data_IF_979132038394
#
_entry.id   IF_979132038394
#
_cell.length_a   1.000
_cell.length_b   1.000
_cell.length_c   1.000
_cell.angle_alpha   90.00
_cell.angle_beta   90.00
_cell.angle_gamma   90.00
#
_symmetry.space_group_name_H-M   'P 1'
#
loop_
_entity.id
_entity.type
_entity.pdbx_description
1 polymer ?
#
# COMPACT_ATOMS: atom_id res chain seq x y z
N UNK A 1 19.56 14.64 12.86
CA UNK A 1 19.09 15.31 12.02
C UNK A 1 19.52 16.86 11.80
N UNK A 2 20.73 15.92 10.51
CA UNK A 2 21.69 17.05 9.63
C UNK A 2 21.01 17.97 9.03
N UNK A 3 21.80 19.33 8.71
CA UNK A 3 21.37 20.42 8.22
C UNK A 3 21.26 20.36 6.62
N UNK A 4 20.76 19.70 5.86
CA UNK A 4 20.19 19.89 4.41
C UNK A 4 19.11 19.58 3.85
N UNK A 5 18.23 18.82 4.65
CA UNK A 5 16.53 18.25 4.31
C UNK A 5 15.89 19.78 3.57
N UNK A 6 16.39 20.58 4.03
CA UNK A 6 15.35 22.08 3.75
C UNK A 6 15.55 22.83 2.13
N UNK A 7 16.95 21.92 1.65
CA UNK A 7 17.02 22.57 0.07
C UNK A 7 16.18 21.13 -0.77
N UNK A 8 15.67 20.27 -0.53
CA UNK A 8 15.35 18.86 -1.89
C UNK A 8 13.58 19.15 -1.05
N UNK A 9 13.41 20.20 -1.99
CA UNK A 9 11.65 20.58 -2.76
C UNK A 9 10.59 19.36 -2.86
N UNK A 10 9.45 19.17 -2.35
CA UNK A 10 8.67 17.66 -2.71
C UNK A 10 7.64 18.53 -4.13
N UNK A 11 8.25 17.56 -5.19
CA UNK A 11 8.05 17.66 -6.60
C UNK A 11 6.38 16.83 -6.46
N UNK A 12 6.35 16.43 -6.31
CA UNK A 12 4.93 15.23 -6.50
C UNK A 12 4.99 14.70 -5.44
N UNK A 13 3.24 14.60 -4.51
CA UNK A 13 3.09 13.45 -3.44
C UNK A 13 1.42 13.29 -3.45
N UNK A 14 1.52 12.05 -3.73
CA UNK A 14 0.66 10.97 -3.61
C UNK A 14 0.31 9.66 -2.28
N UNK A 15 -0.72 9.87 -1.63
CA UNK A 15 -1.15 8.99 -1.10
C UNK A 15 -2.62 8.15 -1.14
N UNK A 16 -2.38 6.95 -1.34
CA UNK A 16 -3.02 6.18 -1.74
C UNK A 16 -3.98 4.66 -0.36
N UNK A 17 -5.08 4.93 -0.72
CA UNK A 17 -5.83 4.07 0.93
C UNK A 17 -6.54 2.93 -0.38
N UNK A 18 -6.42 1.49 0.65
CA UNK A 18 -7.68 1.15 -0.02
C UNK A 18 -9.05 1.45 1.00
N UNK A 19 -9.47 1.90 0.00
CA UNK A 19 -11.15 2.13 -0.45
C UNK A 19 -12.00 2.19 -1.11
N UNK A 20 -11.84 0.82 -1.38
CA UNK A 20 -12.76 0.29 -2.25
C UNK A 20 -14.02 -0.27 -1.81
N UNK A 21 -15.12 0.14 -1.72
CA UNK A 21 -16.62 -0.24 -1.20
C UNK A 21 -16.70 -1.56 -0.91
N UNK A 22 -16.32 -2.28 -1.65
CA UNK A 22 -16.68 -4.07 -1.51
C UNK A 22 -15.63 -4.24 -0.69
N UNK A 23 -14.21 -3.89 -0.52
CA UNK A 23 -13.88 -4.80 0.48
C UNK A 23 -14.21 -3.64 1.76
N UNK A 24 -14.48 -2.59 2.30
CA UNK A 24 -15.33 -2.21 3.32
C UNK A 24 -16.04 -2.70 3.65
N UNK A 25 -16.91 -3.23 2.99
CA UNK A 25 -18.48 -3.99 3.37
C UNK A 25 -17.99 -5.44 3.66
N UNK A 26 -17.05 -6.02 3.30
CA UNK A 26 -16.73 -7.20 3.25
C UNK A 26 -16.16 -7.05 5.07
N UNK A 27 -15.01 -5.98 5.12
CA UNK A 27 -14.30 -5.91 6.55
C UNK A 27 -15.55 -5.44 7.26
N UNK A 28 -17.04 -4.57 7.15
CA UNK A 28 -17.61 -4.56 8.07
C UNK A 28 -18.39 -5.65 8.62
N UNK A 29 -18.19 -6.37 7.30
CA UNK A 29 -20.07 -7.56 7.79
C UNK A 29 -18.86 -8.43 8.66
N UNK A 30 -17.68 -9.19 8.12
CA UNK A 30 -16.39 -10.14 8.89
C UNK A 30 -16.52 -9.17 10.19
N UNK A 31 -16.23 -8.35 10.56
CA UNK A 31 -15.50 -7.53 11.63
C UNK A 31 -17.22 -7.53 12.76
N UNK A 32 -18.42 -7.07 12.19
CA UNK A 32 -19.58 -7.11 12.79
C UNK A 32 -19.93 -8.56 13.25
N UNK A 33 -19.66 -9.79 12.30
CA UNK A 33 -20.18 -11.22 12.72
C UNK A 33 -19.18 -11.38 14.01
N UNK A 34 -18.18 -11.47 14.05
CA UNK A 34 -17.42 -11.16 14.91
C UNK A 34 -17.69 -10.38 16.26
N UNK A 35 -18.14 -9.36 16.39
CA UNK A 35 -18.59 -8.57 17.00
C UNK A 35 -19.88 -9.36 17.97
N UNK A 36 -21.52 -9.41 17.14
CA UNK A 36 -22.56 -10.14 17.54
C UNK A 36 -22.25 -11.60 17.81
N UNK A 37 -21.11 -12.61 17.03
CA UNK A 37 -20.71 -13.64 18.47
C UNK A 37 -19.73 -13.45 19.32
N UNK A 38 -19.37 -12.61 19.55
CA UNK A 38 -19.13 -12.22 21.17
C UNK A 38 -19.83 -12.07 21.81
N UNK A 39 -20.69 -10.62 21.88
CA UNK A 39 -21.64 -10.38 22.52
C UNK A 39 -22.56 -11.96 22.95
N UNK A 40 -22.87 -12.61 21.94
CA UNK A 40 -24.18 -13.86 22.08
C UNK A 40 -23.23 -14.60 22.93
N UNK A 41 -22.14 -14.94 22.89
CA UNK A 41 -21.18 -15.69 23.37
C UNK A 41 -20.79 -15.59 25.18
N UNK A 42 -20.09 -14.45 24.84
CA UNK A 42 -19.72 -13.86 26.43
C UNK A 42 -20.61 -12.92 27.17
N UNK A 43 -21.86 -11.99 26.89
CA UNK A 43 -22.60 -11.86 27.59
C UNK A 43 -23.82 -12.32 27.85
N UNK A 44 -24.91 -13.20 27.05
CA UNK A 44 -25.83 -13.73 26.91
C UNK A 44 -25.59 -15.27 27.27
N UNK A 45 -24.06 -15.88 26.97
CA UNK A 45 -23.88 -17.35 27.67
C UNK A 45 -24.74 -18.17 26.52
N UNK A 46 -24.87 -17.80 25.24
CA UNK A 46 -25.51 -18.17 23.98
C UNK A 46 -24.20 -18.90 22.99
N UNK A 47 -24.29 -20.34 22.80
CA UNK A 47 -22.99 -20.75 22.13
C UNK A 47 -23.17 -20.04 20.40
N UNK A 48 -22.42 -19.38 20.36
CA UNK A 48 -22.54 -19.30 19.02
C UNK A 48 -22.08 -20.16 17.83
N UNK A 49 -22.75 -20.38 16.77
CA UNK A 49 -22.35 -21.01 15.69
C UNK A 49 -22.70 -22.96 16.42
N UNK A 50 -22.60 -23.72 15.60
CA UNK A 50 -23.16 -25.35 15.92
C UNK A 50 -21.83 -25.77 17.03
N UNK A 51 -20.47 -25.35 17.01
CA UNK A 51 -19.55 -25.64 17.49
C UNK A 51 -18.65 -24.71 18.20
N UNK A 52 -19.03 -23.99 19.47
CA UNK A 52 -18.90 -22.44 19.79
C UNK A 52 -17.33 -22.89 20.45
N UNK A 53 -16.22 -22.27 20.29
CA UNK A 53 -15.09 -21.88 20.49
C UNK A 53 -15.26 -21.68 22.47
N UNK A 54 -14.19 -21.71 23.22
CA UNK A 54 -14.21 -21.38 24.54
C UNK A 54 -14.19 -20.06 24.64
N UNK A 55 -14.75 -19.63 25.54
CA UNK A 55 -14.60 -18.05 25.59
C UNK A 55 -13.35 -17.19 25.84
N UNK A 56 -12.34 -17.97 26.35
CA UNK A 56 -11.10 -17.51 26.06
C UNK A 56 -10.68 -17.12 24.70
N UNK A 57 -11.32 -18.58 23.25
CA UNK A 57 -11.28 -18.34 22.43
C UNK A 57 -11.80 -17.63 21.80
N UNK A 58 -12.95 -16.70 22.34
CA UNK A 58 -13.73 -16.16 21.66
C UNK A 58 -13.00 -15.09 21.85
N UNK A 59 -12.31 -14.43 23.00
CA UNK A 59 -11.75 -12.84 23.64
C UNK A 59 -10.61 -13.27 22.91
N UNK A 60 -9.68 -14.27 21.70
CA UNK A 60 -8.77 -13.75 20.95
C UNK A 60 -9.25 -13.69 20.09
N UNK A 61 -10.17 -14.09 19.66
CA UNK A 61 -10.86 -13.93 17.66
C UNK A 61 -11.78 -12.40 18.33
N UNK A 62 -12.40 -12.28 19.11
CA UNK A 62 -12.32 -10.78 19.20
C UNK A 62 -11.18 -9.66 19.29
N UNK A 63 -10.28 -10.08 19.85
CA UNK A 63 -8.64 -9.01 19.92
C UNK A 63 -8.68 -9.09 18.61
N UNK A 64 -8.47 -10.06 17.80
CA UNK A 64 -7.33 -10.52 16.65
C UNK A 64 -8.34 -9.76 15.29
N UNK A 65 -9.54 -10.57 15.20
CA UNK A 65 -10.43 -10.54 13.82
C UNK A 65 -11.76 -8.90 13.79
N UNK A 66 -11.90 -8.53 15.31
CA UNK A 66 -12.56 -7.53 15.52
C UNK A 66 -11.79 -6.32 16.05
N UNK A 67 -10.34 -6.60 16.04
CA UNK A 67 -10.03 -5.45 16.84
C UNK A 67 -8.85 -4.90 16.30
N UNK A 68 -8.06 -5.61 15.83
CA UNK A 68 -6.61 -5.52 15.10
C UNK A 68 -6.07 -6.44 13.57
N UNK A 69 -7.28 -6.58 12.69
CA UNK A 69 -7.64 -6.92 11.78
C UNK A 69 -8.13 -5.59 10.99
N UNK A 70 -9.49 -5.57 11.75
CA UNK A 70 -9.99 -3.92 10.74
C UNK A 70 -8.72 -2.68 11.14
N UNK A 71 -8.35 -2.67 12.28
CA UNK A 71 -7.18 -1.45 12.45
C UNK A 71 -6.16 -1.40 11.39
N UNK A 72 -5.69 -2.86 11.49
CA UNK A 72 -4.53 -2.98 10.14
C UNK A 72 -4.77 -2.85 8.99
N UNK A 73 -5.67 -3.30 8.56
CA UNK A 73 -6.80 -3.30 7.04
C UNK A 73 -6.66 -1.94 6.93
N UNK A 74 -7.91 -0.72 7.39
CA UNK A 74 -7.48 0.83 7.80
C UNK A 74 -6.84 1.52 7.42
N UNK A 75 -5.53 0.87 7.89
CA UNK A 75 -4.06 1.57 8.72
C UNK A 75 -3.06 1.56 7.00
N UNK A 76 -3.92 0.77 5.82
CA UNK A 76 -2.70 0.14 4.75
C UNK A 76 -2.91 1.01 3.89
N UNK A 77 -1.52 1.97 3.86
CA UNK A 77 -1.16 2.83 2.51
C UNK A 77 -0.44 3.11 1.92
N UNK A 78 -0.33 3.22 0.89
CA UNK A 78 0.65 3.57 -0.24
C UNK A 78 0.83 5.12 -0.48
N UNK A 79 2.28 5.51 0.36
CA UNK A 79 2.37 6.75 0.00
C UNK A 79 3.77 6.64 -0.83
N UNK A 80 3.55 7.94 -1.74
CA UNK A 80 4.81 8.01 -3.23
C UNK A 80 5.21 9.41 -2.98
N UNK A 81 6.22 9.56 -3.01
CA UNK A 81 6.64 11.16 -2.78
C UNK A 81 8.04 11.13 -4.10
N UNK A 82 8.06 12.25 -4.96
CA UNK A 82 9.44 12.79 -5.90
C UNK A 82 9.72 13.65 -5.02
N UNK A 83 11.34 13.95 -4.59
CA UNK A 83 11.72 15.19 -4.77
C UNK A 83 13.37 15.21 -5.76
N UNK A 84 13.78 16.25 -5.99
CA UNK A 84 15.50 16.46 -6.52
C UNK A 84 16.04 14.98 -6.35
N UNK A 85 16.37 14.11 -4.94
CA UNK A 85 17.17 13.60 -4.93
C UNK A 85 16.60 12.04 -5.04
N UNK A 86 15.32 11.93 -5.94
CA UNK A 86 14.85 10.88 -6.45
C UNK A 86 13.40 10.59 -5.90
N UNK A 87 12.95 9.28 -6.18
CA UNK A 87 11.63 8.51 -5.48
C UNK A 87 11.44 7.94 -4.45
N UNK A 88 10.58 8.24 -3.51
CA UNK A 88 10.39 7.65 -2.33
C UNK A 88 8.59 7.06 -2.56
N UNK A 89 8.76 5.51 -1.86
CA UNK A 89 7.82 4.93 -1.88
C UNK A 89 7.82 4.24 -0.57
N UNK A 90 6.47 4.63 0.12
CA UNK A 90 6.11 3.74 1.53
C UNK A 90 5.22 3.10 1.57
N UNK A 91 5.15 1.71 2.26
CA UNK A 91 4.22 0.74 2.25
C UNK A 91 3.28 0.90 3.91
N UNK A 92 2.69 1.86 4.10
CA UNK A 92 2.16 1.50 5.67
C UNK A 92 1.31 0.61 5.76
N UNK A 93 1.64 -0.36 6.31
CA UNK A 93 2.54 -0.48 7.59
C UNK A 93 3.29 -1.68 7.64
N UNK A 94 3.46 -2.43 6.01
CA UNK A 94 4.49 -3.01 5.91
C UNK A 94 5.86 -2.72 6.03
N UNK A 95 5.96 -0.97 5.41
CA UNK A 95 7.14 -0.08 5.58
C UNK A 95 7.04 0.92 6.65
N UNK A 96 7.37 0.61 7.31
CA UNK A 96 7.95 1.99 8.70
C UNK A 96 8.53 2.86 8.09
N UNK A 97 9.52 2.76 7.28
CA UNK A 97 10.60 4.04 6.70
C UNK A 97 10.13 4.12 5.48
N UNK A 98 10.68 5.04 4.46
CA UNK A 98 10.24 4.80 2.85
C UNK A 98 12.06 4.13 2.20
N UNK A 99 11.22 3.59 1.57
CA UNK A 99 12.23 3.06 0.55
C UNK A 99 12.63 4.15 -0.63
N UNK A 100 13.90 4.74 -0.18
CA UNK A 100 14.11 5.45 -1.41
C UNK A 100 15.05 4.85 -2.37
N UNK A 101 14.85 5.63 -3.93
CA UNK A 101 15.09 5.15 -5.13
C UNK A 101 16.00 6.67 -5.79
N UNK A 102 17.57 6.63 -5.77
CA UNK A 102 18.04 7.23 -6.25
C UNK A 102 17.37 7.92 -8.09
N UNK A 103 17.33 9.21 -7.74
CA UNK A 103 17.13 9.88 -9.53
C UNK A 103 18.18 9.15 -10.60
N UNK A 104 19.01 9.44 -10.13
CA UNK A 104 20.56 8.76 -10.68
C UNK A 104 20.49 7.25 -11.15
N UNK A 105 19.78 6.08 -10.47
CA UNK A 105 19.72 5.02 -10.61
C UNK A 105 18.77 4.70 -11.50
N UNK A 106 17.70 5.65 -12.21
CA UNK A 106 16.42 5.34 -12.99
C UNK A 106 17.10 5.77 -14.09
N UNK A 107 16.95 4.67 -15.45
CA UNK A 107 16.77 4.73 -16.80
C UNK A 107 15.94 5.47 -17.03
N UNK A 108 14.53 5.04 -17.20
CA UNK A 108 13.36 5.44 -17.55
C UNK A 108 12.42 5.31 -16.66
N UNK A 109 11.21 6.30 -17.16
CA UNK A 109 10.20 6.01 -16.13
C UNK A 109 8.76 6.42 -17.34
N UNK A 110 8.05 5.70 -17.51
CA UNK A 110 6.75 5.11 -18.33
C UNK A 110 5.49 5.21 -17.79
N UNK A 111 4.68 6.29 -18.07
CA UNK A 111 3.24 6.08 -17.11
C UNK A 111 2.52 4.78 -18.37
N UNK A 112 2.05 3.73 -17.59
CA UNK A 112 1.49 2.76 -18.45
C UNK A 112 0.19 2.27 -17.63
N UNK A 113 -0.52 1.36 -18.36
CA UNK A 113 -1.69 0.55 -18.04
C UNK A 113 -1.46 -0.72 -17.63
N UNK A 114 -1.79 -1.39 -16.96
CA UNK A 114 -1.37 -2.33 -16.46
C UNK A 114 -3.01 -3.30 -15.72
N UNK A 115 -2.69 -5.00 -15.94
CA UNK A 115 -3.60 -5.37 -15.49
C UNK A 115 -3.18 -6.11 -14.42
N UNK A 116 -3.62 -5.60 -13.00
CA UNK A 116 -3.48 -6.03 -11.47
C UNK A 116 -3.18 -7.50 -11.46
N UNK A 117 -4.67 -8.26 -11.81
CA UNK A 117 -4.65 -9.33 -11.19
C UNK A 117 -3.63 -10.33 -12.07
N UNK A 118 -3.34 -10.22 -13.46
CA UNK A 118 -2.48 -11.09 -14.61
C UNK A 118 -1.06 -10.72 -14.37
N UNK A 119 -0.80 -9.36 -13.86
CA UNK A 119 0.89 -8.95 -14.06
C UNK A 119 1.48 -9.09 -13.21
N UNK A 120 0.51 -8.77 -12.19
CA UNK A 120 1.36 -9.23 -10.43
C UNK A 120 0.55 -9.99 -9.70
N UNK A 121 -0.54 -10.94 -9.89
CA UNK A 121 -1.04 -10.99 -9.20
C UNK A 121 -1.80 -10.15 -8.20
N UNK A 122 -2.42 -9.10 -8.01
CA UNK A 122 -3.32 -8.52 -7.58
C UNK A 122 -2.35 -7.25 -7.11
N UNK A 123 -3.02 -6.41 -6.51
CA UNK A 123 -2.66 -5.16 -5.78
C UNK A 123 -2.30 -5.42 -4.03
N UNK A 124 -1.15 -4.56 -3.98
CA UNK A 124 -0.34 -4.55 -3.18
C UNK A 124 1.41 -4.66 -3.20
N UNK A 125 1.95 -5.05 -2.31
CA UNK A 125 4.11 -5.65 -2.51
C UNK A 125 3.69 -6.56 -3.30
N UNK A 126 4.16 -6.53 -5.01
CA UNK A 126 4.27 -8.29 -5.38
C UNK A 126 5.42 -7.85 -5.89
N UNK A 127 5.99 -9.22 -6.03
CA UNK A 127 7.38 -9.64 -6.59
C UNK A 127 7.28 -10.77 -7.70
N UNK A 128 7.45 -10.52 -8.70
CA UNK A 128 7.35 -11.77 -10.20
C UNK A 128 8.35 -11.01 -11.54
N UNK A 129 8.11 -11.94 -12.29
CA UNK A 129 8.67 -11.84 -13.66
C UNK A 129 8.95 -10.84 -14.34
N UNK A 130 8.12 -9.86 -13.91
CA UNK A 130 7.41 -8.22 -14.57
C UNK A 130 8.43 -7.22 -13.37
N UNK A 131 9.02 -7.48 -12.25
CA UNK A 131 9.54 -6.76 -11.59
C UNK A 131 8.92 -6.78 -9.88
N UNK A 132 9.49 -6.06 -9.60
CA UNK A 132 9.02 -5.00 -8.10
C UNK A 132 7.66 -4.58 -8.00
N UNK A 133 6.35 -4.67 -7.87
CA UNK A 133 5.05 -3.63 -7.83
C UNK A 133 4.11 -3.01 -6.72
N UNK A 134 4.44 -1.85 -6.06
CA UNK A 134 3.43 -1.09 -5.30
C UNK A 134 2.45 -0.37 -5.57
N UNK A 135 0.94 -1.07 -5.46
CA UNK A 135 -0.01 -0.72 -5.85
C UNK A 135 -0.55 -0.96 -4.88
N UNK A 136 -2.29 0.08 -4.74
CA UNK A 136 -3.02 -0.37 -3.76
C UNK A 136 -4.90 -0.73 -4.85
N UNK A 137 -4.50 0.52 -5.65
CA UNK A 137 -6.15 0.06 -6.71
C UNK A 137 -5.90 0.53 -7.96
N UNK A 138 -6.56 0.10 -9.05
CA UNK A 138 -6.99 0.74 -10.09
C UNK A 138 -6.11 0.01 -10.92
N UNK A 139 -5.73 0.24 -12.61
CA UNK A 139 -4.66 -0.21 -13.44
C UNK A 139 -3.87 0.88 -13.78
N UNK A 140 -3.35 1.87 -13.69
CA UNK A 140 -2.55 2.79 -13.81
C UNK A 140 -0.75 2.98 -13.26
N UNK A 141 -0.37 3.28 -13.73
CA UNK A 141 0.94 3.78 -12.97
C UNK A 141 2.01 4.05 -13.88
N UNK A 142 3.27 4.19 -13.35
CA UNK A 142 4.78 4.28 -13.82
C UNK A 142 5.35 3.05 -13.52
N UNK A 143 6.08 2.85 -14.95
CA UNK A 143 7.11 1.14 -14.89
C UNK A 143 8.51 2.29 -15.08
N UNK A 144 9.19 1.49 -13.50
CA UNK A 144 10.28 2.37 -13.79
C UNK A 144 11.26 1.09 -14.14
N UNK A 145 12.40 1.26 -14.86
CA UNK A 145 13.62 0.65 -15.13
C UNK A 145 15.16 1.23 -14.47
N UNK A 146 15.80 0.45 -13.81
CA UNK A 146 16.85 1.03 -12.86
C UNK A 146 18.26 0.37 -13.73
N UNK A 147 19.21 1.08 -13.82
CA UNK A 147 20.98 0.71 -14.06
C UNK A 147 21.23 -0.59 -13.94
N UNK A 148 20.77 -1.15 -12.97
CA UNK A 148 20.76 -2.63 -12.15
C UNK A 148 20.04 -3.70 -13.10
N UNK A 149 19.14 -3.40 -13.97
CA UNK A 149 17.99 -3.84 -15.25
C UNK A 149 17.05 -4.52 -14.36
N UNK A 150 16.74 -4.04 -12.69
CA UNK A 150 15.03 -4.70 -11.81
C UNK A 150 14.59 -3.29 -12.58
N UNK A 151 13.24 -4.10 -12.30
CA UNK A 151 11.60 -3.34 -12.77
C UNK A 151 11.21 -3.07 -11.56
N UNK A 152 10.37 -1.74 -11.40
CA UNK A 152 9.37 -1.33 -10.58
C UNK A 152 7.76 -0.65 -11.13
N UNK A 153 6.94 -1.30 -11.12
CA UNK A 153 5.86 -0.42 -11.16
C UNK A 153 5.47 -0.03 -9.84
N UNK A 154 5.24 1.05 -9.81
CA UNK A 154 4.63 2.06 -8.72
C UNK A 154 2.94 2.45 -9.50
N UNK A 155 2.06 2.03 -8.84
CA UNK A 155 0.27 2.15 -9.19
C UNK A 155 -0.17 3.67 -8.85
N UNK A 156 -0.15 4.26 -9.40
CA UNK A 156 -0.37 6.22 -9.22
C UNK A 156 -1.76 6.33 -9.93
N UNK A 157 -2.58 7.19 -9.59
CA UNK A 157 -3.90 7.89 -10.13
C UNK A 157 -3.65 8.75 -10.72
N UNK A 158 -2.25 8.95 -10.52
CA UNK A 158 -2.11 10.10 -11.65
C UNK A 158 -0.80 10.30 -12.40
N UNK A 159 -0.30 8.81 -13.00
CA UNK A 159 0.59 8.21 -13.65
C UNK A 159 1.43 9.36 -14.27
N UNK A 160 0.81 10.10 -15.04
CA UNK A 160 1.55 11.30 -16.00
C UNK A 160 2.19 12.44 -15.23
N UNK A 161 1.51 12.29 -13.86
CA UNK A 161 2.37 13.69 -13.41
C UNK A 161 3.09 13.35 -12.74
N UNK A 162 3.39 12.47 -11.79
CA UNK A 162 4.23 11.09 -11.19
C UNK A 162 5.32 10.93 -12.29
N UNK A 163 5.00 10.65 -13.81
CA UNK A 163 6.53 10.47 -14.59
C UNK A 163 6.69 12.07 -14.86
N UNK A 164 6.13 12.89 -15.16
CA UNK A 164 6.64 14.31 -15.11
C UNK A 164 7.09 14.88 -14.31
N UNK A 165 7.26 14.35 -13.03
CA UNK A 165 7.81 15.33 -12.02
C UNK A 165 9.17 14.12 -11.79
N UNK A 166 9.38 12.88 -12.05
CA UNK A 166 10.50 12.23 -11.83
C UNK A 166 11.31 12.83 -13.08
N UNK A 167 11.14 12.91 -14.46
CA UNK A 167 11.86 13.89 -15.64
C UNK A 167 12.09 15.02 -15.17
N UNK A 168 11.42 16.25 -13.97
CA UNK A 168 11.85 17.26 -13.95
C UNK A 168 12.93 16.62 -12.79
N UNK A 169 12.89 16.05 -11.99
CA UNK A 169 14.03 15.84 -11.12
C UNK A 169 15.12 15.20 -12.14
N UNK A 170 14.88 14.43 -12.63
CA UNK A 170 16.31 14.13 -13.51
C UNK A 170 16.77 15.26 -14.42
N UNK A 171 15.70 16.39 -14.61
CA UNK A 171 16.71 17.07 -15.20
C UNK A 171 17.46 18.06 -14.85
N UNK A 172 16.85 18.04 -13.07
CA UNK A 172 17.66 19.03 -11.98
C UNK A 172 18.99 18.46 -11.77
N UNK A 173 19.19 17.53 -11.85
CA UNK A 173 20.07 16.74 -11.44
C UNK A 173 21.42 16.41 -12.15
N UNK A 174 21.52 17.13 -13.73
CA UNK A 174 22.12 16.46 -14.20
C UNK A 174 22.73 18.63 -14.58
N UNK A 175 22.66 19.08 -13.85
CA UNK A 175 23.21 20.50 -13.70
C UNK A 175 23.83 20.66 -12.45
#
# INVERSE_FOLDING_TARGET
MTYDDSADSIIFREVQKFRQIWLLVLLLVTTGLTWYGAIEQLIYGHPFGSNPVSDEGMIAILIGMGLIFPIFMLSIRLVVVVRNSGLYVKFFPIHLSFRHYPINDIISAEAVRYRPLRDYGGWGIRYGRNGKAYSISGNKGILLEFKNGKKLLVGSREADVLKMSIEQSRNRSNY
#
